data_IF_894848913818
#
_entry.id   IF_894848913818
#
_cell.length_a   1.000
_cell.length_b   1.000
_cell.length_c   1.000
_cell.angle_alpha   90.00
_cell.angle_beta   90.00
_cell.angle_gamma   90.00
#
_symmetry.space_group_name_H-M   'P 1'
#
loop_
_entity.id
_entity.type
_entity.pdbx_description
1 polymer ?
#
# COMPACT_ATOMS: atom_id res chain seq x y z
N UNK A 1 -28.75 -24.87 17.02
CA UNK A 1 -27.21 -26.08 17.00
C UNK A 1 -27.04 -26.14 15.10
N UNK A 2 -26.56 -25.37 14.40
CA UNK A 2 -26.22 -25.59 13.27
C UNK A 2 -25.90 -26.70 12.49
N UNK A 3 -26.35 -27.90 12.60
CA UNK A 3 -26.19 -29.12 12.37
C UNK A 3 -26.36 -29.43 10.82
N UNK A 4 -26.60 -28.49 9.70
CA UNK A 4 -26.50 -29.26 8.45
C UNK A 4 -25.37 -28.69 8.00
N UNK A 5 -24.32 -29.35 6.98
CA UNK A 5 -23.12 -29.09 6.50
C UNK A 5 -23.61 -28.25 5.65
N UNK A 6 -24.93 -28.00 4.68
CA UNK A 6 -24.92 -26.63 4.26
C UNK A 6 -25.22 -25.33 4.57
N UNK A 7 -25.70 -25.65 6.09
CA UNK A 7 -25.81 -24.25 6.45
C UNK A 7 -24.36 -23.70 7.22
N UNK A 8 -23.39 -24.82 7.45
CA UNK A 8 -22.06 -24.43 7.96
C UNK A 8 -21.66 -23.93 6.53
N UNK A 9 -21.44 -24.31 5.13
CA UNK A 9 -20.90 -23.88 4.41
C UNK A 9 -21.76 -22.44 3.65
N UNK A 10 -22.43 -21.89 3.97
CA UNK A 10 -23.44 -20.84 3.81
C UNK A 10 -22.53 -19.86 4.93
N UNK A 11 -22.33 -19.90 6.23
CA UNK A 11 -21.93 -19.40 7.04
C UNK A 11 -20.49 -18.95 6.71
N UNK A 12 -19.71 -20.05 6.25
CA UNK A 12 -18.44 -19.65 5.94
C UNK A 12 -18.21 -19.17 4.92
N UNK A 13 -18.88 -19.35 3.90
CA UNK A 13 -19.05 -18.30 2.47
C UNK A 13 -19.52 -17.11 2.64
N UNK A 14 -20.22 -16.54 3.73
CA UNK A 14 -20.76 -15.27 4.40
C UNK A 14 -19.03 -14.92 4.89
N UNK A 15 -18.83 -15.47 5.76
CA UNK A 15 -17.29 -14.66 6.62
C UNK A 15 -16.33 -14.30 5.36
N UNK A 16 -16.02 -15.47 4.29
CA UNK A 16 -14.88 -15.29 3.37
C UNK A 16 -15.40 -14.34 2.47
N UNK A 17 -16.63 -14.17 1.66
CA UNK A 17 -17.09 -12.95 1.52
C UNK A 17 -16.57 -10.97 2.10
N UNK A 18 -16.87 -11.58 4.03
CA UNK A 18 -16.95 -9.94 4.55
C UNK A 18 -15.67 -9.67 4.49
N UNK A 19 -14.68 -10.98 4.99
CA UNK A 19 -13.23 -10.94 4.96
C UNK A 19 -12.22 -9.99 3.49
N UNK A 20 -13.55 -10.64 2.27
CA UNK A 20 -12.92 -10.26 0.98
C UNK A 20 -13.06 -8.43 1.01
N UNK A 21 -14.29 -8.47 1.18
CA UNK A 21 -14.96 -6.56 1.20
C UNK A 21 -14.36 -5.93 1.82
N UNK A 22 -13.43 -6.44 2.92
CA UNK A 22 -12.70 -5.75 3.96
C UNK A 22 -11.09 -5.39 3.28
N UNK A 23 -10.94 -6.54 2.46
CA UNK A 23 -9.03 -6.66 1.82
C UNK A 23 -9.87 -5.91 0.80
N UNK A 24 -10.29 -5.84 0.08
CA UNK A 24 -11.01 -4.77 -1.32
C UNK A 24 -10.61 -3.16 -0.67
N UNK A 25 -11.54 -3.10 0.42
CA UNK A 25 -11.83 -1.99 0.47
C UNK A 25 -10.40 -1.05 1.36
N UNK A 26 -9.55 -2.47 1.97
CA UNK A 26 -8.25 -1.99 2.18
C UNK A 26 -7.47 -1.45 1.05
N UNK A 27 -7.45 -2.47 0.08
CA UNK A 27 -6.43 -2.13 -0.75
C UNK A 27 -7.06 -1.20 -1.84
N UNK A 28 -8.06 -0.84 -1.55
CA UNK A 28 -8.60 0.90 -2.46
C UNK A 28 -8.23 1.97 -1.65
N UNK A 29 -7.84 1.68 -0.71
CA UNK A 29 -8.01 3.28 0.39
C UNK A 29 -6.07 3.34 0.06
N UNK A 30 -5.42 1.97 0.31
CA UNK A 30 -3.99 1.95 0.13
C UNK A 30 -3.81 2.69 -1.27
N UNK A 31 -4.09 2.11 -2.16
CA UNK A 31 -4.04 2.82 -3.64
C UNK A 31 -3.91 4.08 -3.60
N UNK A 32 -5.54 4.56 -3.04
CA UNK A 32 -5.61 6.39 -3.22
C UNK A 32 -4.28 6.90 -2.35
N UNK A 33 -4.06 6.33 -1.23
CA UNK A 33 -2.87 7.05 -0.29
C UNK A 33 -1.29 6.86 -1.30
N UNK A 34 -0.82 5.56 -1.26
CA UNK A 34 0.32 5.33 -2.66
C UNK A 34 -0.03 6.47 -3.99
N UNK A 35 -0.83 7.09 -3.88
CA UNK A 35 -0.85 7.02 -5.53
C UNK A 35 -0.32 8.64 -5.63
N UNK A 36 -0.91 9.32 -4.41
CA UNK A 36 -0.99 10.31 -3.60
C UNK A 36 0.33 10.62 -2.92
N UNK A 37 1.41 9.46 -2.54
CA UNK A 37 2.27 9.62 -1.92
C UNK A 37 3.42 10.18 -3.32
N UNK A 38 3.41 8.87 -4.18
CA UNK A 38 3.90 9.08 -5.55
C UNK A 38 4.04 10.39 -6.73
N UNK A 39 2.96 10.93 -6.37
CA UNK A 39 2.54 12.13 -6.81
C UNK A 39 3.12 13.27 -5.95
N UNK A 40 3.06 13.32 -4.60
CA UNK A 40 3.84 14.08 -4.22
C UNK A 40 5.29 13.74 -3.77
N UNK A 41 6.69 12.42 -4.11
CA UNK A 41 7.61 12.45 -4.76
C UNK A 41 8.31 12.87 -6.08
N UNK A 42 7.18 12.73 -6.95
CA UNK A 42 7.54 13.40 -8.05
C UNK A 42 7.30 14.73 -8.12
N UNK A 43 6.92 15.90 -7.26
CA UNK A 43 7.19 17.16 -7.23
C UNK A 43 8.42 17.26 -6.22
N UNK A 44 8.74 16.92 -5.54
CA UNK A 44 10.03 16.55 -4.73
C UNK A 44 11.11 16.49 -5.36
N UNK A 45 10.86 15.12 -6.51
CA UNK A 45 12.43 14.97 -7.28
C UNK A 45 12.49 16.41 -7.84
N UNK A 46 11.79 17.13 -8.28
CA UNK A 46 11.79 18.78 -9.20
C UNK A 46 12.75 19.42 -7.81
N UNK A 47 12.21 19.62 -6.94
CA UNK A 47 12.53 20.54 -5.80
C UNK A 47 14.30 20.03 -5.32
N UNK A 48 14.51 18.89 -5.45
CA UNK A 48 15.83 18.14 -5.07
C UNK A 48 16.97 18.55 -6.57
N UNK A 49 16.06 18.33 -7.37
CA UNK A 49 16.80 19.38 -8.58
C UNK A 49 17.61 20.20 -8.82
N UNK A 50 16.25 21.18 -7.97
CA UNK A 50 16.66 22.64 -7.82
C UNK A 50 17.42 22.93 -6.63
N UNK A 51 17.35 22.07 -5.52
CA UNK A 51 18.24 22.35 -4.68
C UNK A 51 19.99 22.55 -5.13
N UNK A 52 19.82 21.09 -5.45
CA UNK A 52 20.92 20.70 -6.24
C UNK A 52 21.87 21.48 -7.08
N UNK A 53 20.98 22.79 -7.57
CA UNK A 53 21.56 23.39 -8.63
C UNK A 53 22.20 25.13 -7.75
N UNK A 54 21.72 24.52 -6.55
CA UNK A 54 21.84 26.17 -5.67
C UNK A 54 23.38 26.03 -5.14
N UNK A 55 23.97 27.75 -5.13
CA UNK A 55 25.32 27.63 -4.89
C UNK A 55 25.57 27.28 -3.36
N UNK A 56 26.29 26.52 -3.16
CA UNK A 56 26.82 25.80 -1.65
C UNK A 56 27.30 26.80 -0.63
N UNK A 57 27.76 27.96 -1.24
CA UNK A 57 28.63 29.09 -0.07
C UNK A 57 27.80 29.61 0.50
N UNK A 58 26.39 29.28 0.48
CA UNK A 58 25.39 29.63 1.50
C UNK A 58 24.91 29.11 2.55
N UNK A 59 25.02 29.34 3.78
CA UNK A 59 24.10 28.13 4.80
C UNK A 59 23.32 27.47 4.42
N UNK A 60 22.17 28.23 4.16
CA UNK A 60 21.17 28.32 4.10
C UNK A 60 20.86 27.01 2.98
N UNK A 61 21.42 27.10 2.24
CA UNK A 61 21.58 25.96 0.79
C UNK A 61 22.11 24.56 1.08
N UNK A 62 23.12 24.95 1.94
CA UNK A 62 23.66 23.64 2.71
C UNK A 62 22.60 22.63 3.31
N UNK A 63 22.11 23.51 4.21
CA UNK A 63 21.01 23.25 5.28
C UNK A 63 19.73 22.40 4.46
N UNK A 64 19.58 22.74 3.40
CA UNK A 64 18.55 22.55 2.27
C UNK A 64 18.94 21.16 1.78
N UNK A 65 19.97 21.29 0.93
CA UNK A 65 20.35 20.42 0.70
C UNK A 65 20.57 18.79 1.38
N UNK A 66 21.49 19.04 2.96
CA UNK A 66 20.99 17.78 3.71
C UNK A 66 20.01 17.46 4.38
N UNK A 67 19.00 18.74 4.73
CA UNK A 67 17.51 17.72 4.64
C UNK A 67 16.55 17.05 3.99
N UNK A 68 17.35 17.27 2.58
CA UNK A 68 16.69 16.67 1.30
C UNK A 68 17.30 15.57 1.31
N UNK A 69 19.06 15.04 1.52
CA UNK A 69 19.57 14.06 1.08
C UNK A 69 18.54 13.02 2.33
N UNK A 70 18.67 13.40 3.55
CA UNK A 70 18.14 12.82 5.33
C UNK A 70 16.73 11.99 4.60
N UNK A 71 15.63 13.12 3.56
CA UNK A 71 14.44 12.24 3.86
C UNK A 71 14.72 11.41 2.43
N UNK A 72 15.71 12.13 1.47
CA UNK A 72 15.52 10.57 0.54
C UNK A 72 15.34 9.47 0.78
N UNK A 73 16.71 9.18 1.99
CA UNK A 73 16.66 7.39 2.08
C UNK A 73 15.43 7.04 2.65
N UNK A 74 14.56 7.96 3.87
CA UNK A 74 13.46 7.93 4.26
C UNK A 74 12.00 7.88 3.58
N UNK A 75 12.22 8.32 1.96
CA UNK A 75 11.17 7.96 0.90
C UNK A 75 11.23 6.57 0.44
N UNK A 76 12.61 6.45 0.56
CA UNK A 76 13.33 4.77 -0.58
C UNK A 76 12.77 3.78 0.36
N UNK A 77 12.65 3.52 1.69
CA UNK A 77 12.40 2.95 2.71
C UNK A 77 10.69 2.77 2.64
N UNK A 78 9.88 3.89 2.78
CA UNK A 78 8.68 3.78 2.55
C UNK A 78 8.27 3.82 1.57
N UNK A 79 8.95 3.75 -0.22
CA UNK A 79 8.44 3.19 -1.03
C UNK A 79 8.15 1.81 -0.98
N UNK A 80 9.42 1.45 -0.68
CA UNK A 80 9.71 -0.36 -0.69
C UNK A 80 8.83 -0.74 -0.02
N UNK A 81 8.53 -0.46 1.33
CA UNK A 81 7.39 -0.96 2.10
C UNK A 81 6.10 -0.65 1.86
N UNK A 82 5.79 0.12 1.06
CA UNK A 82 4.03 0.18 0.88
C UNK A 82 3.88 -0.73 -1.03
N UNK A 83 5.44 -0.83 -1.28
CA UNK A 83 5.47 -1.95 -2.22
C UNK A 83 5.03 -3.72 -1.77
N UNK A 84 5.84 -3.64 -0.71
CA UNK A 84 5.54 -4.70 -0.41
C UNK A 84 3.93 -5.35 0.38
N UNK A 85 3.39 -4.24 1.57
CA UNK A 85 2.23 -4.29 1.56
C UNK A 85 1.24 -4.22 0.68
N UNK A 86 1.40 -3.88 -0.44
CA UNK A 86 0.38 -3.52 -1.52
C UNK A 86 0.21 -5.76 -2.18
N UNK A 87 1.61 -5.90 -2.51
CA UNK A 87 1.69 -7.35 -2.76
C UNK A 87 1.31 -8.31 -1.81
N UNK A 88 1.26 -8.05 -0.38
CA UNK A 88 0.56 -8.76 0.62
C UNK A 88 -1.14 -8.68 0.65
N UNK A 89 -1.88 -7.08 0.36
CA UNK A 89 -2.55 -7.29 0.10
C UNK A 89 -3.51 -7.91 -0.90
N UNK A 90 -3.10 -7.62 -1.91
CA UNK A 90 -3.31 -8.30 -3.30
C UNK A 90 -3.40 -10.16 -3.61
N UNK A 91 -2.28 -10.55 -2.77
CA UNK A 91 -2.21 -11.78 -2.86
C UNK A 91 -3.28 -11.97 -1.21
N UNK A 92 -3.92 -11.67 -0.25
CA UNK A 92 -4.80 -12.02 0.92
C UNK A 92 -6.17 -11.95 0.00
N UNK A 93 -6.27 -10.97 -1.04
CA UNK A 93 -7.67 -10.79 -1.60
C UNK A 93 -7.70 -11.95 -2.65
N UNK A 94 -6.48 -12.31 -3.29
CA UNK A 94 -6.68 -13.83 -4.64
C UNK A 94 -6.63 -14.78 -3.46
N UNK A 95 -5.84 -15.32 -2.43
CA UNK A 95 -6.09 -16.50 -1.81
C UNK A 95 -7.44 -16.59 -0.68
N UNK A 96 -8.26 -15.46 -0.64
CA UNK A 96 -9.85 -15.23 0.08
C UNK A 96 -10.89 -15.47 -1.46
N UNK A 97 -10.37 -15.33 -2.28
CA UNK A 97 -11.01 -15.73 -3.44
C UNK A 97 -10.81 -17.17 -4.17
N UNK A 98 -9.60 -17.35 -3.85
CA UNK A 98 -9.70 -19.00 -4.36
C UNK A 98 -10.10 -19.75 -3.12
N UNK A 99 -10.46 -19.29 -2.22
CA UNK A 99 -11.22 -20.43 -1.01
C UNK A 99 -12.65 -19.93 -1.19
N UNK A 100 -13.64 -19.35 -1.62
CA UNK A 100 -14.63 -19.33 -1.85
C UNK A 100 -15.34 -19.91 -2.89
N UNK A 101 -14.15 -19.70 -4.06
CA UNK A 101 -14.49 -20.69 -5.19
C UNK A 101 -14.19 -22.06 -4.41
N UNK A 102 -13.57 -22.55 -3.88
CA UNK A 102 -13.58 -24.02 -3.64
C UNK A 102 -14.79 -24.50 -3.04
N UNK A 103 -14.95 -23.77 -1.80
CA UNK A 103 -16.17 -23.72 -1.22
C UNK A 103 -17.72 -23.76 -2.24
N UNK A 104 -17.68 -23.20 -2.94
CA UNK A 104 -19.03 -23.41 -3.81
C UNK A 104 -18.89 -24.12 -4.99
N UNK A 105 -17.42 -24.89 -5.00
CA UNK A 105 -17.53 -26.11 -6.13
C UNK A 105 -18.08 -27.76 -5.53
N UNK A 106 -17.76 -27.59 -3.58
CA UNK A 106 -18.32 -28.44 -2.57
C UNK A 106 -20.28 -28.43 -2.69
#
# INVERSE_FOLDING_TARGET
MANEPNEVRDAILRRLRTEQEKDVTLANNFWGEMTRYLLWMYSRAEEETRVHSLPLDQPLNIYDMYTLLMSSELDTRITTALEVAKEEVMRSINETQKLINNYRAI
#
